data_IF_111599322690
#
_entry.id   IF_111599322690
#
_cell.length_a   1.000
_cell.length_b   1.000
_cell.length_c   1.000
_cell.angle_alpha   90.00
_cell.angle_beta   90.00
_cell.angle_gamma   90.00
#
_symmetry.space_group_name_H-M   'P 1'
#
loop_
_entity.id
_entity.type
_entity.pdbx_description
1 polymer ?
#
# COMPACT_ATOMS: atom_id res chain seq x y z
N UNK A 1 12.66 -11.13 -6.44
CA UNK A 1 11.28 -11.46 -7.24
C UNK A 1 11.70 -12.35 -7.07
N UNK A 2 10.99 -13.66 -6.91
CA UNK A 2 10.92 -14.80 -7.43
C UNK A 2 9.06 -15.19 -7.81
N UNK A 3 9.30 -15.61 -8.88
CA UNK A 3 7.66 -16.51 -9.64
C UNK A 3 7.74 -17.73 -9.57
N UNK A 4 7.04 -18.29 -8.36
CA UNK A 4 6.68 -19.84 -8.03
C UNK A 4 5.41 -20.02 -8.57
N UNK A 5 5.46 -21.29 -9.32
CA UNK A 5 4.03 -21.79 -9.52
C UNK A 5 3.33 -22.08 -8.75
N UNK A 6 1.78 -22.07 -8.94
CA UNK A 6 0.94 -22.52 -7.75
C UNK A 6 0.21 -24.00 -8.08
N UNK A 7 0.97 -24.92 -7.41
CA UNK A 7 0.52 -26.46 -8.40
C UNK A 7 -0.83 -27.38 -7.99
N UNK A 8 -1.93 -26.26 -8.15
CA UNK A 8 -2.97 -26.99 -7.94
C UNK A 8 -4.26 -25.64 -8.75
N UNK A 9 -3.93 -24.49 -8.83
CA UNK A 9 -4.81 -23.73 -9.96
C UNK A 9 -3.66 -22.68 -10.81
N UNK A 10 -4.00 -23.23 -12.32
CA UNK A 10 -2.74 -22.61 -12.97
C UNK A 10 -3.18 -21.24 -13.67
N UNK A 11 -3.24 -19.97 -12.59
CA UNK A 11 -3.31 -18.69 -11.85
C UNK A 11 -2.06 -18.32 -11.47
N UNK A 12 -1.27 -17.64 -11.72
CA UNK A 12 -0.19 -16.65 -11.27
C UNK A 12 -0.70 -15.62 -10.48
N UNK A 13 -0.82 -16.20 -8.80
CA UNK A 13 -0.94 -15.54 -7.88
C UNK A 13 -0.07 -14.65 -7.34
N UNK A 14 0.35 -13.67 -7.65
CA UNK A 14 1.56 -12.43 -6.75
C UNK A 14 1.33 -13.18 -5.47
N UNK A 15 2.13 -13.87 -4.57
CA UNK A 15 2.45 -13.89 -3.18
C UNK A 15 3.67 -12.83 -2.70
N UNK A 16 3.09 -12.20 -1.91
CA UNK A 16 3.60 -11.35 -0.92
C UNK A 16 4.24 -11.84 -0.06
N UNK A 17 5.43 -12.45 0.28
CA UNK A 17 6.30 -13.37 1.13
C UNK A 17 6.50 -12.24 2.43
N UNK A 18 6.29 -12.45 3.00
CA UNK A 18 6.91 -11.85 4.56
C UNK A 18 8.53 -12.64 4.72
N UNK A 19 9.48 -11.67 4.11
CA UNK A 19 11.00 -12.16 4.10
C UNK A 19 11.23 -11.48 5.44
N UNK A 20 11.27 -11.90 6.50
CA UNK A 20 11.64 -11.39 7.76
C UNK A 20 13.56 -10.99 8.03
N UNK A 21 13.63 -10.35 7.09
CA UNK A 21 15.17 -9.88 7.23
C UNK A 21 14.88 -8.58 7.47
N UNK A 22 15.52 -8.16 8.46
CA UNK A 22 15.54 -6.89 9.18
C UNK A 22 16.10 -5.88 7.74
N UNK A 23 15.06 -5.33 6.68
CA UNK A 23 15.31 -4.58 5.22
C UNK A 23 15.70 -3.04 6.43
N UNK A 24 16.48 -2.35 5.79
CA UNK A 24 17.17 -0.86 6.36
C UNK A 24 15.49 -0.33 6.15
N UNK A 25 15.02 1.02 6.82
CA UNK A 25 13.70 1.68 7.34
C UNK A 25 13.86 2.15 5.41
N UNK A 26 14.97 2.90 5.20
CA UNK A 26 15.09 3.46 3.63
C UNK A 26 14.81 2.30 2.39
N UNK A 27 14.96 1.07 2.67
CA UNK A 27 13.94 -0.26 1.55
C UNK A 27 12.90 -0.35 1.72
N UNK A 28 12.51 -0.57 2.74
CA UNK A 28 11.21 -0.50 3.39
C UNK A 28 10.26 0.82 2.70
N UNK A 29 10.43 1.88 2.57
CA UNK A 29 9.81 3.33 1.82
C UNK A 29 10.35 3.37 0.60
N UNK A 30 11.25 2.84 0.28
CA UNK A 30 11.57 2.58 -1.46
C UNK A 30 10.61 1.64 -1.83
N UNK A 31 10.04 0.67 -1.54
CA UNK A 31 9.34 -0.47 -1.74
C UNK A 31 8.41 0.25 -1.39
N UNK A 32 7.70 0.79 -0.39
CA UNK A 32 6.07 1.64 -0.21
C UNK A 32 5.69 2.09 -0.96
N UNK A 33 7.10 3.33 -1.69
CA UNK A 33 7.28 4.75 -2.85
C UNK A 33 6.16 3.54 -4.08
N UNK A 34 7.39 2.36 -4.86
CA UNK A 34 6.94 1.93 -5.73
C UNK A 34 5.21 1.39 -5.45
N UNK A 35 5.14 0.79 -4.87
CA UNK A 35 3.44 -0.12 -4.31
C UNK A 35 3.18 1.25 -4.70
N UNK A 36 3.14 1.85 -4.00
CA UNK A 36 1.92 3.32 -3.96
C UNK A 36 1.79 4.04 -5.37
N UNK A 37 2.90 4.18 -6.03
CA UNK A 37 3.05 4.71 -7.92
C UNK A 37 2.61 3.67 -8.66
N UNK A 38 2.30 2.06 -8.32
CA UNK A 38 1.88 1.37 -9.11
C UNK A 38 0.71 0.91 -9.51
N UNK A 39 -0.49 1.56 -8.29
CA UNK A 39 -1.53 1.58 -7.99
C UNK A 39 -2.35 2.12 -8.58
N UNK A 40 -3.70 1.52 -9.67
CA UNK A 40 -4.52 2.79 -10.09
C UNK A 40 -5.64 3.22 -9.10
N UNK A 41 -6.42 4.36 -9.74
CA UNK A 41 -7.14 5.14 -8.80
C UNK A 41 -8.16 4.13 -7.59
N UNK A 42 -8.84 2.90 -8.70
CA UNK A 42 -9.74 2.51 -7.24
C UNK A 42 -9.05 1.24 -6.64
N UNK A 43 -7.70 0.92 -6.60
CA UNK A 43 -6.90 0.07 -5.60
C UNK A 43 -6.54 1.67 -4.48
N UNK A 44 -6.29 2.40 -5.20
CA UNK A 44 -5.61 3.42 -4.07
C UNK A 44 -7.06 3.80 -3.20
N UNK A 45 -8.31 4.42 -3.88
CA UNK A 45 -9.24 4.53 -2.83
C UNK A 45 -9.92 3.25 -2.17
N UNK A 46 -9.74 2.09 -2.46
CA UNK A 46 -10.08 1.01 -1.80
C UNK A 46 -9.11 1.11 -0.49
N UNK A 47 -7.54 0.69 -0.65
CA UNK A 47 -6.99 0.60 0.47
C UNK A 47 -7.20 2.45 1.35
N UNK A 48 -7.54 3.18 0.94
CA UNK A 48 -7.48 4.19 1.81
C UNK A 48 -8.66 4.13 2.83
N UNK A 49 -10.01 3.21 1.97
CA UNK A 49 -11.44 3.11 2.80
C UNK A 49 -11.18 2.27 3.62
N UNK A 50 -10.33 1.11 3.20
CA UNK A 50 -10.04 0.07 4.53
C UNK A 50 -8.35 0.47 5.16
N UNK A 51 -8.64 1.23 5.08
CA UNK A 51 -6.63 1.56 6.15
C UNK A 51 -7.75 1.52 7.95
N UNK A 52 -7.05 0.57 7.99
CA UNK A 52 -6.67 0.00 9.96
C UNK A 52 -5.32 0.79 10.21
N UNK A 53 -5.21 2.15 10.46
CA UNK A 53 -4.19 2.40 11.29
C UNK A 53 -4.08 2.98 12.72
N UNK A 54 -3.22 3.85 13.27
CA UNK A 54 -3.81 4.03 14.43
C UNK A 54 -4.83 6.00 14.52
N UNK A 55 -5.32 5.79 13.23
CA UNK A 55 -6.35 6.91 12.72
C UNK A 55 -7.15 6.50 11.96
N UNK A 56 -8.44 6.62 11.79
CA UNK A 56 -9.42 6.12 10.71
C UNK A 56 -9.50 7.41 9.95
N UNK A 57 -9.16 7.12 8.53
CA UNK A 57 -9.45 7.80 7.35
C UNK A 57 -11.19 7.95 7.19
N UNK A 58 -11.60 8.83 7.15
CA UNK A 58 -13.00 8.99 7.18
C UNK A 58 -13.57 9.90 5.91
N UNK A 59 -12.92 9.62 5.22
CA UNK A 59 -13.19 10.65 3.99
C UNK A 59 -14.00 10.28 2.53
N UNK A 60 -15.45 10.82 2.51
CA UNK A 60 -16.55 10.42 2.05
C UNK A 60 -15.95 10.20 0.46
N UNK A 61 -16.96 9.61 -0.27
CA UNK A 61 -17.01 8.79 -1.83
C UNK A 61 -16.49 10.12 -2.80
N UNK A 62 -17.76 10.98 -2.26
CA UNK A 62 -17.74 12.36 -2.89
C UNK A 62 -16.35 13.22 -2.75
N UNK A 63 -15.54 13.29 -1.50
CA UNK A 63 -14.33 13.65 -1.26
C UNK A 63 -12.97 13.03 -2.19
N UNK A 64 -12.87 11.61 -2.45
CA UNK A 64 -12.00 10.94 -2.74
C UNK A 64 -12.04 10.69 -4.69
N UNK A 65 -13.71 10.93 -4.87
CA UNK A 65 -13.80 11.14 -6.25
C UNK A 65 -13.11 12.77 -6.97
N UNK A 66 -13.78 13.60 -5.93
CA UNK A 66 -13.07 14.99 -6.77
C UNK A 66 -11.16 14.67 -6.37
N UNK A 67 -10.36 14.13 -6.34
CA UNK A 67 -9.04 14.22 -5.63
C UNK A 67 -8.49 13.81 -7.61
N UNK A 68 -7.09 14.26 -7.85
CA UNK A 68 -5.96 13.69 -8.75
C UNK A 68 -5.59 12.34 -8.42
N UNK A 69 -5.42 11.41 -8.68
CA UNK A 69 -4.82 10.15 -8.95
C UNK A 69 -3.80 10.17 -7.75
N UNK A 70 -2.93 11.61 -8.25
CA UNK A 70 -1.84 11.75 -7.36
C UNK A 70 -1.68 12.53 -5.96
N UNK A 71 -3.06 13.10 -6.06
CA UNK A 71 -3.28 13.15 -4.49
C UNK A 71 -3.65 12.14 -3.81
N UNK A 72 -4.42 11.04 -4.27
CA UNK A 72 -5.09 10.16 -3.37
C UNK A 72 -3.90 9.38 -3.09
N UNK A 73 -2.30 8.62 -4.60
CA UNK A 73 -1.00 8.30 -4.07
C UNK A 73 -0.42 8.89 -2.86
N UNK A 74 -0.78 10.27 -2.47
CA UNK A 74 0.09 10.64 -1.52
C UNK A 74 -1.05 10.41 0.02
N UNK A 75 -2.19 10.86 -0.27
CA UNK A 75 -2.48 10.71 1.18
C UNK A 75 -3.00 8.83 1.73
N UNK A 76 -3.01 8.10 0.39
CA UNK A 76 -2.03 6.80 1.17
C UNK A 76 -0.77 6.63 1.76
N UNK A 77 -0.09 6.96 1.11
CA UNK A 77 1.82 7.13 1.32
C UNK A 77 1.83 7.70 2.30
N UNK A 78 0.97 9.02 2.82
CA UNK A 78 1.69 9.77 4.33
C UNK A 78 0.52 8.64 5.50
N UNK A 79 -0.50 8.23 5.45
CA UNK A 79 -1.19 7.34 6.00
C UNK A 79 -0.30 6.06 6.39
N UNK A 80 0.44 5.39 5.23
CA UNK A 80 1.16 4.30 5.25
C UNK A 80 2.78 4.49 6.06
N UNK A 81 3.23 6.00 6.23
CA UNK A 81 4.26 6.17 6.56
C UNK A 81 4.29 5.99 8.22
N UNK A 82 3.04 6.42 8.74
CA UNK A 82 2.70 6.85 10.27
C UNK A 82 2.84 5.56 10.81
N UNK A 83 2.95 3.88 10.23
CA UNK A 83 3.51 3.14 10.90
C UNK A 83 4.66 2.79 11.22
N UNK A 84 6.07 3.35 10.47
CA UNK A 84 7.07 3.58 10.26
C UNK A 84 7.92 4.04 11.17
N UNK A 85 6.78 5.02 12.02
CA UNK A 85 7.47 5.79 12.95
C UNK A 85 7.47 5.42 14.34
N UNK A 86 8.82 4.57 14.36
CA UNK A 86 9.27 3.99 16.11
C UNK A 86 8.09 4.55 16.95
N UNK A 87 7.59 4.51 18.18
CA UNK A 87 7.38 5.40 19.01
C UNK A 87 8.95 5.76 19.46
N UNK A 88 8.71 6.98 20.38
CA UNK A 88 9.56 7.32 20.91
C UNK A 88 9.93 7.15 22.54
#
# INVERSE_FOLDING_TARGET
>A
MRISPDKKSGKRVIFFFRDDRQMSTTENYEQLIRMVASLGRNDVVQKIKSFNGRFRLDFTDEYLKGLSLDRLKHILFAALSTKFKKPN
#
